data_IF_368358785100
#
_entry.id   IF_368358785100
#
_cell.length_a   1.000
_cell.length_b   1.000
_cell.length_c   1.000
_cell.angle_alpha   90.00
_cell.angle_beta   90.00
_cell.angle_gamma   90.00
#
_symmetry.space_group_name_H-M   'P 1'
#
loop_
_entity.id
_entity.type
_entity.pdbx_description
1 polymer ?
#
# COMPACT_ATOMS: atom_id res chain seq x y z
N UNK A 1 17.44 0.17 24.43
CA UNK A 1 16.95 -0.02 22.75
C UNK A 1 17.87 -0.75 22.01
N UNK A 2 16.94 -2.04 22.02
CA UNK A 2 17.74 -2.82 21.27
C UNK A 2 16.94 -2.73 19.10
N UNK A 3 18.47 -2.44 18.42
CA UNK A 3 17.88 -2.64 16.80
C UNK A 3 18.29 -3.57 15.92
N UNK A 4 18.70 -4.89 16.71
CA UNK A 4 19.11 -6.01 16.05
C UNK A 4 18.12 -6.81 15.60
N UNK A 5 17.78 -7.18 14.58
CA UNK A 5 16.67 -8.12 13.95
C UNK A 5 16.81 -9.40 14.64
N UNK A 6 15.75 -10.17 14.90
CA UNK A 6 15.61 -11.15 15.54
C UNK A 6 16.36 -12.31 14.87
N UNK A 7 16.76 -13.58 15.04
CA UNK A 7 17.06 -14.37 13.88
C UNK A 7 15.84 -15.00 12.58
N UNK A 8 14.81 -15.33 12.77
CA UNK A 8 13.38 -15.10 12.75
C UNK A 8 13.32 -13.85 11.55
N UNK A 9 13.40 -13.05 11.53
CA UNK A 9 13.58 -12.03 11.36
C UNK A 9 14.49 -11.56 9.96
N UNK A 10 15.61 -12.17 10.48
CA UNK A 10 17.00 -12.40 9.49
C UNK A 10 16.79 -13.33 8.54
N UNK A 11 15.94 -14.26 8.87
CA UNK A 11 15.28 -15.52 8.19
C UNK A 11 13.83 -15.38 6.99
N UNK A 12 13.32 -14.57 7.49
CA UNK A 12 12.68 -13.98 6.82
C UNK A 12 12.42 -12.87 5.87
N UNK A 13 13.92 -12.26 6.06
CA UNK A 13 14.50 -11.16 4.81
C UNK A 13 15.26 -11.80 4.30
N UNK A 14 16.11 -13.09 4.57
CA UNK A 14 16.28 -13.65 3.21
C UNK A 14 15.65 -14.38 2.24
N UNK A 15 14.51 -14.81 2.86
CA UNK A 15 13.17 -15.43 1.70
C UNK A 15 12.44 -14.67 0.92
N UNK A 16 12.18 -13.08 1.39
CA UNK A 16 11.60 -12.15 1.09
C UNK A 16 12.77 -11.63 -0.10
N UNK A 17 14.05 -11.62 -0.24
CA UNK A 17 14.93 -11.33 -0.89
C UNK A 17 15.20 -12.14 -1.95
N UNK A 18 15.30 -13.21 -1.68
CA UNK A 18 15.37 -14.61 -2.81
C UNK A 18 14.27 -14.71 -3.68
N UNK A 19 13.32 -13.90 -3.13
CA UNK A 19 11.35 -14.66 -3.84
C UNK A 19 11.61 -14.00 -5.00
N UNK A 20 11.85 -12.19 -4.28
CA UNK A 20 12.00 -11.31 -5.05
C UNK A 20 12.85 -10.89 -6.63
N UNK A 21 14.13 -11.63 -6.27
CA UNK A 21 15.42 -11.52 -7.00
C UNK A 21 14.29 -12.56 -8.17
N UNK A 22 13.72 -13.82 -7.99
CA UNK A 22 13.53 -14.94 -8.48
C UNK A 22 11.99 -14.27 -9.72
N UNK A 23 11.59 -13.60 -8.50
CA UNK A 23 9.99 -13.85 -9.31
C UNK A 23 9.36 -12.83 -9.24
N UNK A 24 9.93 -11.44 -8.88
CA UNK A 24 9.57 -10.02 -9.03
C UNK A 24 10.19 -9.40 -10.05
N UNK A 25 11.60 -9.08 -9.87
CA UNK A 25 12.77 -8.05 -10.20
C UNK A 25 12.65 -8.92 -11.93
N UNK A 26 12.70 -10.14 -12.51
CA UNK A 26 12.93 -10.33 -13.90
C UNK A 26 12.04 -9.56 -14.65
N UNK A 27 10.59 -9.84 -13.87
CA UNK A 27 9.32 -9.43 -14.89
C UNK A 27 8.78 -8.27 -15.15
N UNK A 28 9.62 -7.27 -13.78
CA UNK A 28 9.20 -6.00 -13.46
C UNK A 28 8.72 -5.12 -14.51
N UNK A 29 10.01 -4.65 -15.47
CA UNK A 29 10.07 -3.59 -16.92
C UNK A 29 8.78 -4.60 -17.40
N UNK A 30 8.55 -5.59 -17.46
CA UNK A 30 7.68 -6.30 -19.10
C UNK A 30 6.18 -5.56 -18.48
N UNK A 31 6.16 -5.93 -16.78
CA UNK A 31 4.76 -6.04 -16.77
C UNK A 31 4.32 -4.30 -16.83
N UNK A 32 5.43 -3.35 -16.83
CA UNK A 32 4.86 -1.57 -16.23
C UNK A 32 4.78 -1.43 -17.88
N UNK A 33 6.07 -2.05 -18.81
CA UNK A 33 5.14 -1.85 -20.42
C UNK A 33 3.71 -2.40 -20.70
N UNK A 34 3.61 -3.60 -20.04
CA UNK A 34 2.35 -3.86 -20.43
C UNK A 34 1.22 -3.47 -19.48
N UNK A 35 1.55 -2.58 -18.59
CA UNK A 35 0.11 -2.33 -17.86
C UNK A 35 -0.46 -3.88 -17.35
N UNK A 36 0.17 -4.84 -16.79
CA UNK A 36 -0.40 -5.98 -16.57
C UNK A 36 -0.20 -5.99 -15.15
N UNK A 37 -0.90 -6.58 -14.15
CA UNK A 37 -0.30 -7.17 -12.49
C UNK A 37 0.19 -8.26 -12.71
N UNK A 38 1.21 -8.79 -11.58
CA UNK A 38 1.83 -9.70 -11.44
C UNK A 38 1.33 -10.98 -11.18
N UNK A 39 0.33 -11.44 -11.62
CA UNK A 39 -0.68 -12.27 -11.50
C UNK A 39 -0.01 -13.73 -10.98
N UNK A 40 1.11 -13.70 -11.86
CA UNK A 40 2.00 -15.69 -11.68
C UNK A 40 2.82 -15.71 -10.31
N UNK A 41 3.47 -13.91 -10.32
CA UNK A 41 4.06 -13.74 -8.64
C UNK A 41 3.07 -13.88 -7.40
N UNK A 42 1.88 -12.79 -7.80
CA UNK A 42 0.97 -13.25 -6.86
C UNK A 42 1.03 -14.56 -6.30
N UNK A 43 0.44 -15.28 -6.93
CA UNK A 43 0.14 -16.87 -6.66
C UNK A 43 1.34 -17.80 -6.19
N UNK A 44 2.38 -17.08 -6.32
CA UNK A 44 3.81 -17.63 -5.67
C UNK A 44 3.55 -17.17 -4.34
N UNK A 45 3.56 -15.65 -4.21
CA UNK A 45 3.77 -15.33 -2.91
C UNK A 45 2.76 -16.09 -1.73
N UNK A 46 1.23 -16.25 -2.35
CA UNK A 46 0.30 -16.86 -2.13
C UNK A 46 0.94 -18.14 -1.35
N UNK A 47 1.19 -18.76 -1.97
CA UNK A 47 2.00 -19.83 -1.47
C UNK A 47 3.09 -20.12 -0.72
N UNK A 48 3.41 -19.33 -0.33
CA UNK A 48 4.83 -18.57 0.65
C UNK A 48 3.90 -18.08 1.91
N UNK A 49 2.72 -18.11 1.69
CA UNK A 49 2.12 -17.25 3.01
C UNK A 49 1.82 -15.89 3.01
N UNK A 50 2.36 -15.14 2.23
CA UNK A 50 2.60 -13.73 1.94
C UNK A 50 1.56 -13.01 2.00
N UNK A 51 0.30 -13.48 1.02
CA UNK A 51 -0.88 -13.11 1.05
C UNK A 51 -1.74 -13.07 2.54
N UNK A 52 -1.62 -14.07 3.15
CA UNK A 52 -1.94 -14.16 4.46
C UNK A 52 -0.86 -13.71 5.42
N UNK A 53 -0.05 -13.37 5.02
CA UNK A 53 1.48 -12.49 5.88
C UNK A 53 1.08 -11.83 7.56
N UNK A 54 -0.02 -11.66 7.72
CA UNK A 54 -0.14 -11.18 9.05
C UNK A 54 -1.40 -11.78 9.90
N UNK A 55 -2.13 -12.58 9.41
CA UNK A 55 -3.31 -13.50 9.92
C UNK A 55 -2.45 -14.42 10.31
N UNK A 56 -3.62 -15.14 11.39
CA UNK A 56 -3.66 -15.98 12.21
C UNK A 56 -3.18 -17.03 11.50
N UNK A 57 -2.66 -18.05 12.54
CA UNK A 57 -2.54 -19.82 11.65
C UNK A 57 -3.79 -20.16 11.36
N UNK A 58 -4.55 -20.33 12.30
CA UNK A 58 -5.92 -20.45 12.45
C UNK A 58 -7.05 -20.00 11.14
N UNK A 59 -6.26 -19.02 10.28
CA UNK A 59 -6.86 -18.75 8.99
C UNK A 59 -6.28 -19.30 7.86
N UNK A 60 -5.17 -20.13 8.12
CA UNK A 60 -3.82 -20.74 6.79
C UNK A 60 -3.03 -19.37 7.14
N UNK A 61 -2.85 -17.69 7.55
CA UNK A 61 -1.81 -17.52 7.82
C UNK A 61 -0.50 -17.30 8.15
N UNK A 62 0.44 -16.41 8.59
CA UNK A 62 1.67 -16.54 8.47
C UNK A 62 2.49 -16.08 9.62
N UNK A 63 1.51 -15.18 10.19
CA UNK A 63 1.49 -15.04 11.60
C UNK A 63 2.39 -14.15 11.47
N UNK A 64 2.96 -13.60 10.87
CA UNK A 64 4.22 -12.64 10.82
C UNK A 64 3.82 -10.99 11.70
N UNK A 65 4.58 -10.77 12.56
CA UNK A 65 4.82 -9.38 13.11
C UNK A 65 4.85 -8.48 12.20
N UNK A 66 4.57 -7.08 11.90
CA UNK A 66 4.51 -6.32 11.16
C UNK A 66 5.95 -5.44 11.41
N UNK A 67 6.77 -5.88 12.00
CA UNK A 67 8.20 -5.54 11.32
C UNK A 67 8.68 -6.59 10.25
N UNK A 68 8.23 -7.61 10.65
CA UNK A 68 8.86 -9.02 9.19
C UNK A 68 8.00 -8.85 8.23
N UNK A 69 6.13 -7.97 8.24
CA UNK A 69 5.86 -7.93 7.25
C UNK A 69 6.34 -6.31 6.24
N UNK A 70 6.74 -5.12 7.13
CA UNK A 70 6.99 -4.22 6.78
C UNK A 70 8.60 -4.40 5.60
N UNK A 71 9.42 -5.73 6.62
CA UNK A 71 10.57 -6.32 5.67
C UNK A 71 9.90 -6.79 4.01
N UNK A 72 8.94 -7.57 4.31
CA UNK A 72 8.31 -7.94 2.96
C UNK A 72 7.90 -7.09 1.73
N UNK A 73 7.39 -5.92 2.68
CA UNK A 73 6.69 -4.80 2.06
C UNK A 73 7.97 -3.60 1.03
N UNK A 74 8.96 -3.79 2.13
CA UNK A 74 9.93 -2.87 1.54
C UNK A 74 10.73 -3.90 0.38
N UNK A 75 11.06 -5.29 0.49
CA UNK A 75 11.63 -5.57 0.16
C UNK A 75 11.30 -6.28 -1.60
N UNK A 76 10.12 -6.05 -1.76
CA UNK A 76 8.99 -6.20 -2.89
C UNK A 76 9.00 -4.72 -3.37
N UNK A 77 8.89 -3.55 -2.69
CA UNK A 77 8.88 -2.49 -3.28
C UNK A 77 10.28 -2.25 -3.82
N UNK A 78 11.46 -2.47 -3.67
CA UNK A 78 12.69 -2.57 -4.37
C UNK A 78 12.51 -3.08 -5.66
N UNK A 79 11.91 -3.58 -5.96
CA UNK A 79 11.56 -4.05 -7.40
C UNK A 79 10.65 -4.03 -7.88
N UNK A 80 9.43 -3.82 -7.72
CA UNK A 80 8.14 -3.59 -8.20
C UNK A 80 6.90 -2.96 -7.26
N UNK A 81 7.21 -1.44 -6.81
CA UNK A 81 6.08 -0.81 -6.10
C UNK A 81 4.54 -1.10 -6.06
N UNK A 82 4.60 -1.02 -7.37
CA UNK A 82 3.01 -2.30 -7.94
C UNK A 82 2.99 -3.41 -7.14
N UNK A 83 3.73 -4.15 -7.16
CA UNK A 83 3.51 -5.62 -6.69
C UNK A 83 3.07 -5.43 -4.84
N UNK A 84 4.00 -4.76 -4.62
CA UNK A 84 3.95 -4.49 -3.25
C UNK A 84 2.76 -3.75 -2.49
N UNK A 85 2.62 -2.65 -3.23
CA UNK A 85 0.84 -1.93 -3.26
C UNK A 85 -0.10 -2.75 -3.51
N UNK A 86 -0.37 -3.67 -4.48
CA UNK A 86 -1.53 -4.86 -4.66
C UNK A 86 -1.46 -5.88 -3.47
N UNK A 87 -0.19 -6.19 -2.62
CA UNK A 87 -0.07 -7.20 -1.73
C UNK A 87 -0.58 -6.32 -0.14
N UNK A 88 -0.07 -5.11 -0.37
CA UNK A 88 -0.74 -4.49 0.84
C UNK A 88 -1.86 -3.79 0.70
N UNK A 89 -2.56 -3.55 -0.42
CA UNK A 89 -4.04 -3.40 0.13
C UNK A 89 -4.62 -5.04 0.12
N UNK A 90 -4.44 -5.96 -0.53
CA UNK A 90 -5.07 -7.44 -0.20
C UNK A 90 -4.67 -7.40 1.53
N UNK A 91 -3.56 -7.47 2.17
CA UNK A 91 -3.43 -8.05 3.57
C UNK A 91 -3.77 -6.62 4.33
N UNK A 92 -3.22 -5.17 4.19
CA UNK A 92 -3.11 -4.37 5.47
C UNK A 92 -4.62 -3.51 5.50
N UNK A 93 -5.55 -3.01 4.10
CA UNK A 93 -6.66 -2.52 4.25
C UNK A 93 -7.45 -3.52 4.18
N UNK A 94 -7.72 -4.93 3.29
CA UNK A 94 -9.17 -5.67 3.29
C UNK A 94 -8.95 -6.74 4.67
N UNK A 95 -7.68 -7.40 4.68
CA UNK A 95 -7.91 -9.10 5.18
C UNK A 95 -7.64 -8.82 6.89
N UNK A 96 -6.71 -7.31 7.28
CA UNK A 96 -6.76 -7.07 8.65
C UNK A 96 -8.29 -6.43 9.18
N UNK A 97 -9.21 -5.81 8.13
CA UNK A 97 -10.22 -4.83 8.49
C UNK A 97 -11.39 -6.48 8.87
N UNK A 98 -10.93 -7.03 7.75
CA UNK A 98 -11.82 -8.58 8.71
C UNK A 98 -11.76 -9.15 9.75
N UNK A 99 -10.29 -9.41 9.54
CA UNK A 99 -9.91 -10.24 10.96
C UNK A 99 -10.07 -9.19 12.35
N UNK A 100 -9.92 -7.65 12.30
CA UNK A 100 -10.14 -6.95 13.55
C UNK A 100 -11.91 -6.62 13.41
N UNK A 101 -12.68 -6.85 12.71
CA UNK A 101 -14.38 -6.04 12.62
C UNK A 101 -15.04 -6.96 12.49
N UNK A 102 -14.43 -8.28 12.01
CA UNK A 102 -15.40 -9.20 11.18
C UNK A 102 -16.56 -9.73 12.23
N UNK A 103 -17.28 -10.38 11.81
CA UNK A 103 -18.11 -11.77 12.89
C UNK A 103 -17.30 -12.72 12.84
N UNK A 104 -17.56 -14.13 13.60
CA UNK A 104 -16.40 -15.26 13.71
C UNK A 104 -16.93 -15.84 12.15
N UNK A 105 -18.22 -15.93 11.76
CA UNK A 105 -18.73 -16.64 10.21
C UNK A 105 -18.01 -15.63 8.90
N UNK A 106 -18.03 -14.29 9.51
CA UNK A 106 -16.83 -13.55 8.17
C UNK A 106 -15.73 -13.79 8.16
N UNK A 107 -14.94 -14.26 9.19
CA UNK A 107 -13.81 -14.58 9.55
C UNK A 107 -13.26 -15.79 8.42
N UNK A 108 -14.52 -16.92 9.44
CA UNK A 108 -14.10 -18.41 9.04
C UNK A 108 -14.51 -18.43 7.61
N UNK A 109 -15.55 -17.43 6.61
CA UNK A 109 -15.84 -17.20 5.74
C UNK A 109 -14.67 -16.89 4.55
N UNK A 110 -14.13 -15.72 4.37
CA UNK A 110 -12.75 -14.81 4.07
C UNK A 110 -11.84 -14.84 4.38
N UNK A 111 -11.34 -15.14 5.70
CA UNK A 111 -9.65 -15.24 5.49
C UNK A 111 -8.97 -16.45 5.51
N UNK A 112 -9.63 -17.65 5.47
CA UNK A 112 -8.35 -18.45 4.44
C UNK A 112 -8.48 -18.14 2.83
N UNK A 113 -9.54 -17.74 2.42
CA UNK A 113 -9.61 -17.81 1.11
C UNK A 113 -8.85 -16.52 0.63
N UNK A 114 -8.61 -15.37 1.60
CA UNK A 114 -7.56 -14.41 0.99
C UNK A 114 -6.15 -14.58 1.81
N UNK A 115 -5.94 -15.41 2.46
CA UNK A 115 -4.38 -16.27 3.13
C UNK A 115 -4.29 -17.11 1.84
N UNK A 116 -5.37 -17.77 1.41
CA UNK A 116 -4.32 -18.59 0.14
C UNK A 116 -4.43 -17.98 -1.21
N UNK A 117 -4.80 -16.56 -1.48
CA UNK A 117 -4.81 -15.77 -2.44
C UNK A 117 -5.99 -16.71 -3.73
N UNK A 118 -7.04 -16.95 -3.28
CA UNK A 118 -7.82 -17.60 -3.68
C UNK A 118 -8.76 -16.60 -3.91
N UNK A 119 -8.88 -15.56 -3.21
CA UNK A 119 -9.67 -14.37 -3.30
C UNK A 119 -8.57 -13.26 -3.21
N UNK A 120 -8.60 -12.01 -3.98
CA UNK A 120 -8.02 -10.90 -3.53
C UNK A 120 -9.00 -9.88 -3.21
N UNK A 121 -9.07 -9.28 -2.22
CA UNK A 121 -9.43 -7.57 -2.02
C UNK A 121 -9.02 -6.53 -2.01
N UNK A 122 -9.98 -6.17 -2.43
CA UNK A 122 -10.22 -4.39 -3.16
C UNK A 122 -10.83 -3.06 -1.86
N UNK A 123 -10.64 -2.15 -1.77
CA UNK A 123 -10.95 -1.88 -0.46
C UNK A 123 -11.32 -0.49 -1.81
N UNK A 124 -12.41 0.12 -1.21
CA UNK A 124 -13.58 0.60 -2.10
C UNK A 124 -14.28 2.14 -0.99
N UNK A 125 -13.38 2.97 -1.02
CA UNK A 125 -13.34 4.24 -0.24
C UNK A 125 -14.44 5.34 -1.14
N UNK A 126 -12.91 5.85 -1.41
CA UNK A 126 -13.00 6.88 -2.23
C UNK A 126 -13.96 7.00 -3.66
N UNK A 127 -14.45 8.12 -3.71
CA UNK A 127 -15.13 8.31 -4.89
C UNK A 127 -15.05 9.88 -5.86
N UNK A 128 -15.30 9.88 -6.97
CA UNK A 128 -15.16 11.41 -7.71
C UNK A 128 -15.41 12.87 -7.14
N UNK A 129 -16.33 12.66 -6.35
CA UNK A 129 -16.25 13.81 -5.31
C UNK A 129 -15.76 14.09 -3.88
N UNK A 130 -15.11 12.68 -3.71
CA UNK A 130 -14.69 12.27 -2.05
C UNK A 130 -13.50 11.39 -1.96
N UNK A 131 -12.68 12.44 -2.41
CA UNK A 131 -10.79 11.42 -1.93
C UNK A 131 -10.36 12.08 -0.62
N UNK A 132 -10.11 13.36 0.05
CA UNK A 132 -9.50 13.90 1.12
C UNK A 132 -10.73 14.12 2.30
N UNK A 133 -11.61 14.26 1.73
CA UNK A 133 -12.95 14.46 2.22
C UNK A 133 -13.68 12.77 2.35
N UNK A 134 -13.21 11.84 3.19
CA UNK A 134 -14.06 10.78 2.97
C UNK A 134 -15.03 10.43 3.91
N UNK A 135 -15.09 11.39 4.54
CA UNK A 135 -17.05 11.40 5.26
C UNK A 135 -17.67 12.39 4.39
N UNK A 136 -17.78 12.72 3.60
CA UNK A 136 -18.83 13.34 2.10
C UNK A 136 -18.98 12.31 1.31
N UNK A 137 -18.20 10.91 1.44
CA UNK A 137 -18.97 9.90 0.68
C UNK A 137 -20.62 9.82 0.37
N UNK A 138 -20.66 9.81 -0.76
CA UNK A 138 -22.67 10.02 -1.43
C UNK A 138 -22.45 8.69 -2.07
N UNK A 139 -22.06 7.50 -1.78
CA UNK A 139 -22.39 6.03 -2.25
C UNK A 139 -23.30 5.62 -1.12
N UNK A 140 -24.52 5.25 -1.72
CA UNK A 140 -25.79 5.32 -0.21
C UNK A 140 -26.12 3.73 0.42
N UNK A 141 -25.86 3.56 1.22
CA UNK A 141 -26.72 1.79 2.03
C UNK A 141 -28.02 2.01 2.26
N UNK A 142 -29.04 1.34 1.02
CA UNK A 142 -30.48 1.62 1.48
C UNK A 142 -30.64 -0.02 2.10
N UNK A 143 -31.40 0.19 3.47
CA UNK A 143 -32.06 -1.09 3.78
C UNK A 143 -33.43 -1.60 3.20
N UNK A 144 -32.95 -3.01 3.29
CA UNK A 144 -34.41 -3.80 2.29
C UNK A 144 -34.36 -5.38 3.04
N UNK A 145 -35.00 -5.08 4.39
CA UNK A 145 -35.36 -6.29 4.67
C UNK A 145 -34.40 -7.27 4.97
N UNK A 146 -33.74 -8.30 5.10
CA UNK A 146 -32.34 -9.00 5.35
C UNK A 146 -31.06 -8.87 4.09
N UNK A 147 -31.65 -7.60 3.36
CA UNK A 147 -29.97 -7.06 2.19
C UNK A 147 -30.39 -5.34 2.54
N UNK A 148 -29.83 -4.85 1.54
CA UNK A 148 -29.16 -3.62 1.87
C UNK A 148 -29.03 -3.79 0.30
N UNK A 149 -29.33 -2.16 -0.76
CA UNK A 149 -28.91 -1.74 -1.75
C UNK A 149 -27.99 -0.86 -1.83
N UNK A 150 -26.86 -1.15 -2.26
CA UNK A 150 -25.97 0.06 -2.61
C UNK A 150 -25.85 0.58 -3.99
N UNK A 151 -26.10 1.76 -4.11
CA UNK A 151 -26.27 2.88 -5.03
C UNK A 151 -25.34 3.95 -5.21
N UNK A 152 -23.67 4.00 -6.08
CA UNK A 152 -22.87 4.21 -6.39
C UNK A 152 -22.13 4.01 -7.14
N UNK A 153 -20.65 5.36 -7.24
CA UNK A 153 -19.70 5.17 -7.73
C UNK A 153 -18.10 5.47 -7.14
N UNK A 154 -17.40 4.60 -7.40
CA UNK A 154 -16.31 4.17 -6.53
C UNK A 154 -15.14 4.43 -7.27
N UNK A 155 -13.90 5.32 -7.01
CA UNK A 155 -12.75 5.68 -8.12
C UNK A 155 -12.03 4.62 -7.69
N UNK A 156 -10.47 5.22 -8.34
CA UNK A 156 -9.35 4.37 -7.79
C UNK A 156 -9.05 3.38 -7.16
N UNK A 157 -10.00 2.66 -7.09
CA UNK A 157 -9.83 0.94 -6.58
C UNK A 157 -8.94 0.21 -6.55
N UNK A 158 -7.84 0.10 -5.86
CA UNK A 158 -6.88 -0.52 -6.28
C UNK A 158 -7.14 -2.23 -6.21
N UNK A 159 -6.92 -2.97 -7.07
CA UNK A 159 -6.68 -4.57 -7.01
C UNK A 159 -8.33 -4.97 -7.93
N UNK A 160 -9.15 -3.47 -8.15
CA UNK A 160 -10.27 -3.91 -8.64
C UNK A 160 -10.48 -5.08 -10.19
N UNK A 161 -9.57 -4.70 -11.08
CA UNK A 161 -9.64 -5.62 -11.84
C UNK A 161 -9.49 -7.44 -11.47
N UNK A 162 -8.98 -7.63 -10.25
CA UNK A 162 -8.41 -8.90 -10.00
C UNK A 162 -9.07 -9.33 -8.67
N UNK A 163 -9.88 -8.43 -8.39
CA UNK A 163 -10.23 -8.44 -6.75
C UNK A 163 -11.37 -9.74 -6.99
N UNK A 164 -11.81 -10.71 -6.26
CA UNK A 164 -13.06 -11.53 -5.62
C UNK A 164 -13.53 -10.96 -4.41
N UNK A 165 -13.60 -9.82 -3.99
CA UNK A 165 -13.67 -9.51 -2.67
C UNK A 165 -13.78 -7.81 -2.23
N UNK A 166 -14.57 -7.11 -2.78
CA UNK A 166 -14.31 -5.74 -2.00
C UNK A 166 -15.49 -4.99 -1.02
N UNK A 167 -14.19 -4.64 -0.11
CA UNK A 167 -14.67 -3.63 1.15
C UNK A 167 -15.53 -2.83 0.79
N UNK A 168 -16.47 -2.34 0.54
CA UNK A 168 -17.18 -1.00 -0.20
C UNK A 168 -17.57 -0.21 1.04
N UNK A 169 -17.37 0.92 0.98
CA UNK A 169 -18.18 1.70 1.99
C UNK A 169 -19.00 3.23 1.42
N UNK A 170 -20.06 3.02 2.14
CA UNK A 170 -21.74 3.34 1.65
C UNK A 170 -21.76 4.37 3.03
N UNK A 171 -22.88 5.36 2.49
CA UNK A 171 -23.56 6.09 3.55
C UNK A 171 -24.61 5.05 3.57
N UNK A 172 -24.76 5.13 5.62
CA UNK A 172 -26.00 4.82 6.36
C UNK A 172 -26.73 5.46 6.61
N UNK A 173 -28.19 4.86 7.98
CA UNK A 173 -28.56 5.96 8.20
C UNK A 173 -27.78 6.34 9.91
N UNK A 174 -26.92 5.37 10.19
CA UNK A 174 -25.72 5.93 11.50
C UNK A 174 -24.55 6.75 11.47
N UNK A 175 -24.67 6.73 10.20
CA UNK A 175 -23.01 7.20 9.45
C UNK A 175 -22.81 6.34 8.74
N UNK A 176 -21.01 6.09 7.78
CA UNK A 176 -20.64 5.56 7.15
C UNK A 176 -20.73 4.05 7.46
N UNK A 177 -21.25 2.88 6.62
CA UNK A 177 -20.84 1.86 6.84
C UNK A 177 -19.88 1.29 6.01
N UNK A 178 -19.98 -0.30 6.45
CA UNK A 178 -18.61 -0.86 5.22
C UNK A 178 -18.84 -2.44 5.16
N UNK A 179 -18.81 -2.46 3.62
CA UNK A 179 -19.84 -3.98 3.46
C UNK A 179 -18.82 -4.85 2.41
N UNK A 180 -19.02 -6.26 2.78
CA UNK A 180 -18.23 -7.49 1.87
C UNK A 180 -18.66 -7.83 0.95
N UNK A 181 -18.77 -7.15 -0.40
CA UNK A 181 -19.24 -7.36 -1.71
C UNK A 181 -18.29 -8.46 -2.74
N UNK A 182 -18.57 -9.67 -2.86
CA UNK A 182 -18.09 -10.67 -3.91
C UNK A 182 -18.26 -10.03 -4.70
N UNK A 183 -17.29 -9.98 -6.06
CA UNK A 183 -17.21 -9.52 -7.13
C UNK A 183 -18.16 -10.36 -7.97
N UNK A 184 -19.09 -11.60 -7.95
CA UNK A 184 -20.17 -11.84 -8.61
C UNK A 184 -21.54 -11.03 -8.35
N UNK A 185 -21.57 -10.39 -7.75
CA UNK A 185 -22.85 -9.18 -7.32
C UNK A 185 -23.93 -9.05 -7.90
N UNK A 186 -24.81 -9.27 -8.28
CA UNK A 186 -26.26 -8.76 -9.11
C UNK A 186 -26.04 -7.00 -8.86
N UNK A 187 -25.41 -6.11 -9.61
CA UNK A 187 -25.29 -4.47 -10.02
C UNK A 187 -24.08 -3.87 -9.27
N UNK A 188 -22.82 -5.11 -9.24
CA UNK A 188 -21.69 -4.50 -8.83
C UNK A 188 -21.14 -4.64 -10.30
N UNK A 189 -20.67 -3.44 -10.94
CA UNK A 189 -19.62 -3.08 -12.19
C UNK A 189 -18.47 -2.97 -12.03
N UNK A 190 -17.07 -3.61 -12.13
CA UNK A 190 -15.61 -3.30 -12.12
C UNK A 190 -15.88 -2.49 -13.66
N UNK A 191 -15.18 -1.28 -14.07
CA UNK A 191 -14.97 -0.19 -14.98
C UNK A 191 -13.33 -1.07 -15.32
N UNK A 192 -13.10 -0.04 -16.39
CA UNK A 192 -11.75 -0.44 -17.33
C UNK A 192 -10.73 0.25 -16.28
N UNK A 193 -9.69 -0.27 -16.28
CA UNK A 193 -8.15 -0.15 -15.64
C UNK A 193 -7.66 1.44 -16.26
N UNK A 194 -7.96 2.71 -14.78
CA UNK A 194 -7.03 3.34 -15.10
C UNK A 194 -5.68 3.57 -15.89
N UNK A 195 -5.65 4.58 -16.79
CA UNK A 195 -4.23 4.98 -16.89
C UNK A 195 -3.62 5.27 -15.85
N UNK A 196 -2.58 5.29 -15.56
CA UNK A 196 -1.76 6.07 -14.35
C UNK A 196 0.23 6.17 -14.83
N UNK A 197 0.56 7.00 -14.50
CA UNK A 197 1.86 7.81 -14.53
C UNK A 197 2.85 6.53 -13.89
N UNK A 198 2.48 6.05 -13.04
CA UNK A 198 3.00 4.90 -12.46
C UNK A 198 2.44 4.05 -11.80
N UNK A 199 3.39 3.16 -10.95
CA UNK A 199 2.42 1.95 -10.68
C UNK A 199 1.35 0.95 -11.85
N UNK A 200 2.23 1.35 -12.55
CA UNK A 200 1.38 0.51 -14.14
C UNK A 200 1.16 -0.55 -14.00
N UNK A 201 2.09 -1.80 -13.33
CA UNK A 201 1.79 -3.29 -12.71
C UNK A 201 0.98 -3.29 -11.59
N UNK A 202 -0.01 -2.11 -11.27
CA UNK A 202 -1.47 -2.13 -10.16
C UNK A 202 -2.18 -1.99 -10.71
N UNK A 203 -3.35 -2.22 -10.51
CA UNK A 203 -4.68 -2.18 -11.16
C UNK A 203 -5.63 -1.23 -10.25
N UNK A 204 -6.23 -0.13 -10.96
CA UNK A 204 -7.05 0.88 -10.54
C UNK A 204 -8.23 1.09 -11.38
N UNK A 205 -9.43 0.69 -10.18
CA UNK A 205 -10.59 0.58 -11.46
C UNK A 205 -11.14 1.63 -10.94
N UNK A 206 -12.54 1.93 -11.64
CA UNK A 206 -13.82 2.26 -11.26
C UNK A 206 -14.79 1.22 -10.84
N UNK A 207 -15.85 1.59 -9.93
CA UNK A 207 -16.36 0.78 -9.63
C UNK A 207 -17.85 1.30 -9.21
N UNK A 208 -19.07 0.82 -10.57
CA UNK A 208 -20.08 0.90 -10.62
C UNK A 208 -21.38 0.37 -9.75
N UNK A 209 -21.92 0.53 -8.68
CA UNK A 209 -22.36 0.11 -8.20
C UNK A 209 -24.19 0.59 -8.17
N UNK A 210 -24.80 -0.14 -9.16
CA UNK A 210 -26.33 -0.17 -9.19
C UNK A 210 -27.31 -0.81 -8.87
N UNK A 211 -27.75 -0.10 -8.13
CA UNK A 211 -28.93 -1.23 -7.23
C UNK A 211 -28.26 -2.34 -6.92
N UNK A 212 -26.97 -2.42 -6.30
CA UNK A 212 -25.93 -3.75 -6.02
C UNK A 212 -26.43 -4.35 -4.09
N UNK A 213 -27.23 -5.54 -4.44
CA UNK A 213 -28.16 -6.10 -3.43
C UNK A 213 -26.65 -6.98 -2.87
N UNK A 214 -26.89 -6.96 -1.56
CA UNK A 214 -25.84 -7.32 -0.89
C UNK A 214 -26.45 -7.98 0.52
N UNK A 215 -26.32 -9.02 1.37
CA UNK A 215 -26.73 -9.48 2.28
C UNK A 215 -26.56 -8.22 3.51
N UNK A 216 -27.49 -8.12 4.76
CA UNK A 216 -27.12 -7.23 5.92
C UNK A 216 -26.48 -7.97 6.62
N UNK A 217 -26.07 -9.48 6.23
CA UNK A 217 -24.78 -10.16 7.73
C UNK A 217 -23.27 -9.98 6.83
N UNK A 218 -23.60 -8.81 5.81
CA UNK A 218 -22.09 -8.64 4.80
C UNK A 218 -21.64 -7.01 5.59
N UNK A 219 -22.45 -6.70 6.06
CA UNK A 219 -21.80 -5.80 7.00
C UNK A 219 -20.76 -6.02 7.77
N UNK A 220 -19.17 -5.17 7.60
CA UNK A 220 -18.33 -5.23 8.96
C UNK A 220 -18.22 -4.30 9.89
N UNK A 221 -18.47 -4.92 10.97
CA UNK A 221 -18.93 -3.71 12.14
C UNK A 221 -19.96 -3.39 12.27
N UNK A 222 -20.56 -2.90 13.34
CA UNK A 222 -21.74 -2.05 13.46
C UNK A 222 -22.57 -0.95 13.00
N UNK A 223 -23.58 -0.66 12.70
CA UNK A 223 -24.06 0.36 11.54
C UNK A 223 -22.91 1.97 12.40
N UNK A 224 -23.16 2.74 10.99
CA UNK A 224 -21.87 3.65 11.48
C UNK A 224 -20.29 3.65 11.96
N UNK A 225 -20.28 2.67 11.59
CA UNK A 225 -18.94 2.10 12.06
C UNK A 225 -17.62 1.89 11.08
N UNK A 226 -18.14 2.08 9.89
CA UNK A 226 -17.73 2.01 8.80
C UNK A 226 -16.50 3.12 8.28
N UNK A 227 -16.17 4.27 9.06
CA UNK A 227 -15.31 5.51 8.85
C UNK A 227 -14.43 5.22 10.11
N UNK A 228 -14.35 4.65 11.22
CA UNK A 228 -13.32 4.13 12.32
C UNK A 228 -12.88 3.24 11.40
N UNK A 229 -13.37 1.93 10.53
CA UNK A 229 -12.82 0.67 9.95
C UNK A 229 -11.63 1.54 9.25
N UNK A 230 -12.20 2.48 8.32
CA UNK A 230 -11.67 2.88 7.70
C UNK A 230 -10.64 3.58 7.65
N UNK A 231 -10.45 4.39 9.07
CA UNK A 231 -9.24 5.23 9.67
C UNK A 231 -8.36 3.90 9.90
N UNK A 232 -8.60 3.00 10.67
CA UNK A 232 -7.75 1.95 10.82
C UNK A 232 -6.87 1.21 10.29
N UNK A 233 -7.94 0.83 8.92
CA UNK A 233 -6.87 0.54 7.70
C UNK A 233 -5.95 1.47 6.99
N UNK A 234 -6.99 2.74 6.99
CA UNK A 234 -5.32 3.68 6.13
C UNK A 234 -4.60 3.64 7.30
N UNK A 235 -4.42 3.65 8.52
CA UNK A 235 -3.64 3.56 9.43
C UNK A 235 -2.02 2.79 9.05
N UNK A 236 -2.45 1.39 8.75
CA UNK A 236 -2.02 0.09 8.67
C UNK A 236 -1.40 0.87 6.87
N UNK A 237 -2.10 0.68 6.33
CA UNK A 237 -1.19 0.88 4.88
C UNK A 237 -0.55 1.96 4.95
N UNK A 238 -0.67 3.36 5.57
CA UNK A 238 0.38 4.31 5.61
C UNK A 238 2.20 3.48 6.36
N UNK A 239 1.90 2.49 7.28
CA UNK A 239 3.16 2.46 7.12
C UNK A 239 3.57 1.35 6.32
N UNK A 240 2.68 0.54 5.60
CA UNK A 240 2.84 -0.41 4.30
C UNK A 240 3.85 0.81 2.95
N UNK A 241 3.21 1.46 2.89
CA UNK A 241 3.41 2.92 1.70
C UNK A 241 4.85 3.17 2.38
N UNK A 242 5.05 3.78 3.54
CA UNK A 242 6.32 4.14 3.97
C UNK A 242 7.48 2.87 3.70
N UNK A 243 7.13 1.72 3.62
CA UNK A 243 8.30 0.59 4.07
C UNK A 243 8.16 0.35 2.18
N UNK A 244 7.17 0.82 1.29
CA UNK A 244 6.80 0.76 -0.15
C UNK A 244 8.42 1.86 -0.60
N UNK A 245 7.98 2.74 0.22
CA UNK A 245 9.07 4.14 -0.12
C UNK A 245 10.78 3.97 0.15
N UNK A 246 10.71 3.00 0.99
CA UNK A 246 12.21 2.49 1.80
C UNK A 246 12.67 1.67 0.99
N UNK A 247 12.04 0.38 0.45
CA UNK A 247 12.49 -0.23 -0.89
C UNK A 247 12.51 0.32 -2.19
N UNK A 248 12.22 0.93 -2.63
CA UNK A 248 12.12 1.92 -3.85
C UNK A 248 13.39 2.40 -3.62
N UNK A 249 13.64 3.51 -2.83
CA UNK A 249 14.50 4.59 -2.30
C UNK A 249 16.00 3.63 -2.29
N UNK A 250 16.15 2.71 -1.49
CA UNK A 250 16.94 1.92 -1.33
C UNK A 250 18.04 1.50 -2.57
N UNK A 251 17.01 0.45 -3.39
CA UNK A 251 17.12 0.47 -4.86
C UNK A 251 17.51 1.10 -6.13
N UNK A 252 17.04 2.66 -5.91
CA UNK A 252 16.95 3.43 -6.82
C UNK A 252 18.85 3.71 -6.75
N UNK A 253 19.01 3.92 -4.99
CA UNK A 253 20.49 4.16 -4.56
C UNK A 253 21.92 2.76 -5.50
N UNK A 254 21.10 1.90 -4.84
CA UNK A 254 22.20 0.68 -5.74
C UNK A 254 22.09 0.73 -7.32
N UNK A 255 21.25 1.13 -7.82
CA UNK A 255 21.09 1.40 -9.38
C UNK A 255 21.91 2.38 -9.99
N UNK A 256 21.37 3.85 -8.99
CA UNK A 256 22.49 4.86 -9.94
C UNK A 256 23.89 4.87 -9.30
N UNK A 257 24.17 4.08 -8.06
CA UNK A 257 25.81 3.56 -7.61
C UNK A 257 26.50 2.68 -8.27
N UNK A 258 25.69 1.52 -9.23
CA UNK A 258 26.57 0.52 -10.03
C UNK A 258 26.40 1.45 -11.33
N UNK A 259 25.36 2.14 -11.67
CA UNK A 259 26.00 3.06 -12.99
C UNK A 259 26.93 4.05 -12.88
N UNK A 260 27.44 4.74 -11.67
CA UNK A 260 28.11 5.80 -11.26
C UNK A 260 29.13 4.87 -11.74
N UNK A 261 29.42 3.76 -11.00
CA UNK A 261 31.13 2.94 -10.98
C UNK A 261 31.61 2.81 -13.08
N UNK A 262 30.37 2.32 -13.33
CA UNK A 262 30.72 2.16 -15.01
C UNK A 262 30.54 2.76 -15.54
N UNK A 263 29.51 3.72 -15.73
CA UNK A 263 29.67 5.25 -16.59
C UNK A 263 30.92 5.90 -16.38
N UNK A 264 31.86 6.12 -17.64
CA UNK A 264 33.14 7.24 -17.05
C UNK A 264 32.85 8.26 -18.50
N UNK A 265 33.33 9.55 -17.74
CA UNK A 265 32.84 11.08 -17.85
C UNK A 265 34.68 11.40 -17.80
N UNK A 266 34.82 12.44 -19.06
CA UNK A 266 36.21 13.43 -18.24
C UNK A 266 37.38 12.37 -18.12
N UNK A 267 37.50 11.19 -18.74
CA UNK A 267 38.74 10.15 -17.91
C UNK A 267 38.28 9.22 -17.31
N UNK A 268 37.33 9.47 -15.69
CA UNK A 268 37.52 8.16 -14.57
C UNK A 268 35.61 8.01 -14.94
N UNK A 269 35.58 6.90 -13.85
CA UNK A 269 34.05 6.65 -13.59
C UNK A 269 33.85 7.82 -12.91
N UNK A 270 31.87 7.56 -13.33
CA UNK A 270 31.14 9.55 -12.42
C UNK A 270 31.11 9.10 -10.83
N UNK A 271 31.26 8.22 -10.72
CA UNK A 271 31.34 7.61 -8.85
C UNK A 271 32.81 8.37 -8.07
N UNK A 272 33.98 8.83 -9.21
CA UNK A 272 35.03 9.58 -8.79
C UNK A 272 34.44 11.02 -8.92
N UNK A 273 33.46 11.22 -8.97
CA UNK A 273 33.38 12.89 -8.75
C UNK A 273 32.88 13.09 -7.66
N UNK A 274 32.95 14.01 -7.18
CA UNK A 274 32.48 14.58 -5.74
C UNK A 274 31.01 15.08 -5.54
N UNK A 275 30.76 15.80 -6.82
CA UNK A 275 28.99 16.00 -6.85
C UNK A 275 28.22 14.56 -6.54
N UNK A 276 28.78 13.78 -7.81
CA UNK A 276 27.78 12.66 -7.94
C UNK A 276 27.83 11.78 -6.24
N UNK A 277 28.95 11.58 -5.84
CA UNK A 277 29.40 11.43 -3.96
C UNK A 277 28.44 12.01 -3.29
N UNK A 278 27.96 13.46 -3.64
CA UNK A 278 27.35 14.00 -2.65
C UNK A 278 25.37 13.70 -3.10
N UNK A 279 25.13 13.40 -4.10
CA UNK A 279 23.41 13.25 -4.39
C UNK A 279 23.58 11.84 -3.70
N UNK A 280 24.64 11.01 -3.70
CA UNK A 280 24.51 9.08 -2.78
C UNK A 280 24.12 9.35 -1.71
N UNK A 281 25.39 10.21 -1.19
CA UNK A 281 25.53 10.86 0.39
C UNK A 281 23.98 11.09 0.78
N UNK A 282 23.63 12.49 0.66
CA UNK A 282 22.28 12.74 0.84
C UNK A 282 21.11 12.04 0.71
N UNK A 283 21.21 10.93 -0.12
CA UNK A 283 19.81 10.29 -0.70
C UNK A 283 19.79 9.11 0.30
N UNK A 284 21.36 8.69 0.95
CA UNK A 284 21.17 7.37 1.84
C UNK A 284 21.13 7.81 3.40
N UNK A 285 21.63 9.02 3.67
CA UNK A 285 21.15 9.31 4.78
C UNK A 285 19.39 9.63 5.02
N UNK A 286 19.14 10.02 3.55
CA UNK A 286 17.41 10.23 4.37
C UNK A 286 16.86 8.61 4.00
N UNK A 287 16.83 7.95 3.80
CA UNK A 287 16.94 6.87 3.71
C UNK A 287 17.23 5.82 4.98
N UNK A 288 18.53 5.92 5.67
CA UNK A 288 18.52 5.29 6.62
C UNK A 288 18.00 6.01 8.29
N UNK A 289 17.25 7.18 7.83
CA UNK A 289 16.62 7.53 8.64
C UNK A 289 15.07 7.28 8.53
N UNK A 290 14.68 7.29 7.21
CA UNK A 290 13.61 6.72 7.02
C UNK A 290 13.13 5.09 7.36
N UNK A 291 14.16 4.58 7.58
CA UNK A 291 14.01 3.23 7.81
C UNK A 291 13.58 3.14 8.79
N UNK A 292 15.14 3.51 10.04
CA UNK A 292 14.39 3.72 11.64
C UNK A 292 12.73 3.86 11.67
N UNK A 293 12.22 5.29 11.47
CA UNK A 293 11.21 5.67 11.32
C UNK A 293 9.74 4.07 11.09
N UNK A 294 9.89 3.40 9.65
CA UNK A 294 8.96 2.90 9.19
C UNK A 294 9.15 1.31 10.36
N UNK A 295 10.51 0.83 10.73
CA UNK A 295 10.34 0.32 11.64
C UNK A 295 9.84 0.39 13.29
N UNK A 296 10.06 1.68 13.65
CA UNK A 296 9.58 1.74 14.47
C UNK A 296 7.83 1.69 14.56
N UNK A 297 7.52 2.66 13.85
CA UNK A 297 6.05 2.64 13.47
C UNK A 297 5.07 1.29 13.01
N UNK A 298 6.18 0.37 12.59
CA UNK A 298 6.12 -1.13 12.47
C UNK A 298 5.63 -1.97 13.82
N UNK A 299 6.41 -2.17 14.63
CA UNK A 299 6.74 -2.34 15.61
C UNK A 299 5.87 -1.72 16.73
N UNK A 300 5.01 -0.41 16.49
CA UNK A 300 4.09 0.21 17.42
C UNK A 300 2.77 0.05 16.56
N UNK A 301 2.00 -0.71 15.90
CA UNK A 301 1.23 -1.32 15.68
C UNK A 301 1.17 -3.17 16.29
N UNK A 302 2.09 -3.57 16.58
CA UNK A 302 2.31 -4.55 17.32
C UNK A 302 1.69 -4.58 18.99
N UNK A 303 1.82 -2.94 18.93
CA UNK A 303 1.88 -2.97 20.41
C UNK A 303 0.02 -2.44 20.74
N UNK A 304 -0.01 -2.63 19.49
CA UNK A 304 -2.07 -2.74 19.81
C UNK A 304 -2.07 -1.67 20.60
N UNK A 305 -1.82 -0.10 20.15
CA UNK A 305 -2.04 1.03 21.02
C UNK A 305 -2.33 2.17 19.68
N UNK A 306 -2.92 2.94 19.82
CA UNK A 306 -2.70 4.56 19.32
C UNK A 306 -1.48 4.70 18.55
N UNK A 307 -1.60 4.60 17.55
CA UNK A 307 -0.49 5.02 16.36
C UNK A 307 -1.02 5.51 15.33
N UNK A 308 -1.85 6.35 14.79
CA UNK A 308 -2.65 7.15 14.05
C UNK A 308 -1.43 8.43 13.46
N UNK A 309 -1.44 8.98 14.86
CA UNK A 309 0.29 9.82 14.53
C UNK A 309 1.37 9.36 14.31
N UNK A 310 2.06 8.21 14.22
CA UNK A 310 3.28 7.84 13.51
C UNK A 310 2.91 7.51 12.76
N UNK A 311 1.91 6.54 12.29
CA UNK A 311 1.51 6.56 11.01
C UNK A 311 1.06 7.61 9.90
N UNK A 312 0.73 8.75 10.24
CA UNK A 312 0.95 10.09 9.72
C UNK A 312 2.44 10.50 9.38
N UNK A 313 3.23 10.01 10.37
CA UNK A 313 4.38 10.75 10.39
C UNK A 313 5.50 9.90 9.00
N UNK A 314 4.67 8.82 9.62
CA UNK A 314 6.13 7.56 8.80
C UNK A 314 5.40 8.01 7.60
N UNK A 315 4.11 7.84 6.83
CA UNK A 315 3.50 8.19 5.68
C UNK A 315 4.18 9.07 4.83
N UNK A 316 3.58 10.50 5.64
CA UNK A 316 4.54 11.89 5.10
C UNK A 316 6.30 11.59 5.11
N UNK A 317 6.52 11.17 5.92
CA UNK A 317 8.18 11.28 5.47
C UNK A 317 8.63 10.20 4.55
N UNK A 318 8.31 9.18 4.48
CA UNK A 318 8.21 7.87 3.72
C UNK A 318 8.12 8.64 2.15
N UNK A 319 6.87 8.81 1.89
CA UNK A 319 6.50 9.23 0.49
C UNK A 319 7.78 10.62 0.14
N UNK A 320 8.07 11.99 0.70
CA UNK A 320 9.41 12.93 0.77
C UNK A 320 10.38 12.26 0.08
N UNK A 321 11.07 10.90 1.42
CA UNK A 321 12.46 10.67 0.62
C UNK A 321 12.25 9.62 -0.63
N UNK A 322 10.82 9.00 -0.41
CA UNK A 322 10.98 8.11 -1.75
C UNK A 322 11.01 9.01 -3.34
N UNK A 323 10.25 10.22 -3.36
CA UNK A 323 10.28 11.23 -4.17
C UNK A 323 11.83 11.51 -4.85
N UNK A 324 12.12 12.80 -3.29
CA UNK A 324 13.62 12.96 -3.16
C UNK A 324 14.65 12.34 -4.01
N UNK A 325 14.48 11.12 -3.31
CA UNK A 325 15.61 10.07 -3.52
C UNK A 325 15.60 9.57 -5.11
N UNK A 326 14.73 8.82 -5.23
CA UNK A 326 14.65 8.73 -6.87
C UNK A 326 14.65 9.71 -7.79
N UNK A 327 14.41 11.14 -7.67
CA UNK A 327 14.62 12.22 -8.21
C UNK A 327 16.09 12.84 -8.27
N UNK A 328 16.67 12.47 -7.34
CA UNK A 328 18.39 12.47 -7.57
C UNK A 328 18.98 11.10 -7.82
N UNK A 329 18.71 10.52 -8.33
CA UNK A 329 19.18 8.97 -8.87
C UNK A 329 18.99 9.25 -10.41
N UNK A 330 17.60 9.71 -10.91
CA UNK A 330 17.57 9.99 -12.48
C UNK A 330 18.58 11.11 -12.74
N UNK A 331 18.62 12.14 -11.70
CA UNK A 331 19.94 13.07 -12.24
C UNK A 331 20.84 12.38 -11.91
N UNK A 332 21.76 11.53 -11.08
CA UNK A 332 22.79 10.72 -11.30
C UNK A 332 23.31 9.68 -12.87
N UNK A 333 22.04 9.42 -13.01
CA UNK A 333 22.51 8.43 -14.36
C UNK A 333 22.25 9.72 -15.47
N UNK A 334 21.59 10.60 -15.47
CA UNK A 334 21.25 11.50 -16.20
C UNK A 334 20.63 10.98 -17.53
N UNK A 335 20.89 11.42 -18.76
CA UNK A 335 19.67 11.32 -19.88
C UNK A 335 18.84 9.52 -19.79
N UNK A 336 20.37 8.86 -19.12
CA UNK A 336 19.83 7.56 -19.07
C UNK A 336 18.64 6.93 -18.14
N UNK A 337 18.96 7.63 -17.12
CA UNK A 337 17.95 7.91 -16.05
C UNK A 337 16.26 8.56 -16.45
N UNK A 338 16.56 8.83 -17.84
CA UNK A 338 15.17 9.16 -17.99
C UNK A 338 14.58 8.32 -19.19
N UNK A 339 15.19 7.38 -19.90
CA UNK A 339 14.83 7.02 -20.61
C UNK A 339 14.26 5.36 -20.14
N UNK A 340 13.36 5.23 -20.76
CA UNK A 340 13.07 4.03 -20.16
C UNK A 340 13.28 2.78 -19.84
N UNK A 341 14.65 2.40 -20.92
CA UNK A 341 15.43 1.53 -20.79
C UNK A 341 16.18 1.01 -20.01
N UNK A 342 16.10 1.88 -18.96
CA UNK A 342 16.62 1.57 -17.50
C UNK A 342 15.80 1.93 -16.25
N UNK A 343 15.35 1.07 -15.51
CA UNK A 343 14.63 0.77 -14.25
C UNK A 343 14.47 2.17 -13.47
N UNK A 344 15.25 3.25 -13.78
CA UNK A 344 15.30 4.35 -12.97
C UNK A 344 13.73 5.18 -13.41
N UNK A 345 13.69 4.97 -14.87
CA UNK A 345 12.32 6.33 -14.93
C UNK A 345 11.49 5.05 -14.15
N UNK A 346 10.66 4.52 -14.50
CA UNK A 346 9.69 3.43 -13.25
C UNK A 346 9.69 3.58 -12.12
N UNK A 347 11.16 3.65 -11.64
CA UNK A 347 11.45 3.84 -10.42
C UNK A 347 10.70 5.34 -9.21
N UNK A 348 11.23 6.01 -10.39
CA UNK A 348 10.81 7.68 -9.97
C UNK A 348 9.27 7.59 -10.46
N UNK A 349 8.89 7.28 -11.36
CA UNK A 349 6.78 7.59 -11.78
C UNK A 349 6.56 6.55 -10.52
N UNK A 350 6.63 5.37 -10.33
CA UNK A 350 6.20 4.79 -8.65
C UNK A 350 6.27 5.65 -7.53
N UNK A 351 7.14 5.89 -7.18
CA UNK A 351 7.39 6.45 -6.11
C UNK A 351 6.89 8.00 -5.99
N UNK A 352 6.73 8.64 -7.43
CA UNK A 352 5.58 10.00 -6.94
C UNK A 352 3.87 9.36 -6.89
N UNK A 353 3.60 7.89 -7.09
CA UNK A 353 2.16 7.83 -6.06
C UNK A 353 2.26 7.93 -4.95
N UNK A 354 3.01 7.46 -4.34
CA UNK A 354 3.52 7.33 -2.66
C UNK A 354 3.14 8.57 -2.04
N UNK A 355 3.44 9.84 -2.69
CA UNK A 355 2.57 11.03 -2.79
C UNK A 355 1.31 11.65 -2.35
N UNK A 356 0.57 10.58 -2.99
CA UNK A 356 -0.98 10.32 -3.18
C UNK A 356 -1.81 9.23 -2.54
N UNK A 357 -1.06 8.13 -3.48
CA UNK A 357 -1.85 7.11 -2.92
C UNK A 357 -1.65 7.04 -1.00
N UNK A 358 -2.80 6.21 -0.21
CA UNK A 358 -3.11 6.06 1.14
C UNK A 358 -3.57 7.41 1.98
N UNK A 359 -4.01 8.37 1.42
CA UNK A 359 -3.99 9.73 1.89
C UNK A 359 -3.33 10.54 1.13
N UNK A 360 -2.97 11.68 0.45
CA UNK A 360 -2.01 13.28 0.51
C UNK A 360 -1.21 13.56 1.36
N UNK A 361 0.22 14.02 1.20
CA UNK A 361 0.74 14.36 2.09
C UNK A 361 0.31 14.94 3.13
N UNK A 362 -0.09 16.44 2.23
CA UNK A 362 -0.88 17.48 2.85
C UNK A 362 -2.28 17.18 4.08
N UNK A 363 -2.47 16.11 3.74
CA UNK A 363 -3.34 15.22 4.46
C UNK A 363 -3.32 14.54 5.77
N UNK A 364 -1.87 13.97 5.64
CA UNK A 364 -1.14 13.49 6.94
C UNK A 364 -0.16 14.82 8.17
N UNK A 365 0.31 15.91 7.05
CA UNK A 365 0.68 17.16 7.60
C UNK A 365 -0.33 17.53 8.49
N UNK A 366 -2.02 18.00 7.65
CA UNK A 366 -2.82 18.63 8.38
C UNK A 366 -3.41 17.60 9.45
N UNK A 367 -3.16 16.03 9.93
CA UNK A 367 -3.20 15.16 10.86
C UNK A 367 -2.34 15.34 12.16
N UNK A 368 -0.77 14.84 11.70
CA UNK A 368 0.13 15.75 12.46
C UNK A 368 0.00 17.21 13.46
N UNK A 369 -0.35 18.16 12.60
CA UNK A 369 -1.04 19.06 12.75
C UNK A 369 -1.57 19.40 14.18
N UNK A 370 -3.23 18.35 13.94
CA UNK A 370 -4.43 18.43 14.43
C UNK A 370 -3.58 17.71 15.67
N UNK A 371 -3.12 16.72 15.61
CA UNK A 371 -2.43 16.31 16.97
C UNK A 371 -1.75 17.10 18.17
N UNK A 372 -0.97 18.10 17.36
CA UNK A 372 -0.08 18.84 17.47
C UNK A 372 -1.15 19.76 18.30
N UNK A 373 -2.30 20.51 17.98
CA UNK A 373 -3.10 21.80 18.36
C UNK A 373 -3.97 21.50 19.35
N UNK A 374 -4.23 19.83 19.46
CA UNK A 374 -5.04 19.13 19.99
C UNK A 374 -4.48 19.43 21.37
N UNK A 375 -3.33 18.70 21.61
CA UNK A 375 -2.61 18.64 23.37
C UNK A 375 -2.52 19.84 23.99
N UNK A 376 -3.04 21.10 22.64
CA UNK A 376 -2.56 23.06 23.40
C UNK A 376 -4.61 23.10 23.58
N UNK A 377 -5.89 22.23 23.36
CA UNK A 377 -7.23 22.42 23.09
C UNK A 377 -7.48 23.42 22.52
N UNK A 378 -6.57 23.30 21.16
CA UNK A 378 -6.88 24.14 20.11
C UNK A 378 -7.49 23.13 19.11
N UNK A 379 -8.72 23.26 18.55
CA UNK A 379 -9.65 22.48 16.80
C UNK A 379 -8.98 23.39 15.67
N UNK A 380 -8.38 22.42 15.33
CA UNK A 380 -8.12 23.12 13.79
C UNK A 380 -9.10 22.01 12.24
N UNK A 381 -9.58 22.71 11.31
CA UNK A 381 -10.04 22.09 10.52
C UNK A 381 -9.03 22.54 9.03
N UNK A 382 -9.74 21.47 8.05
CA UNK A 382 -8.73 21.17 6.80
C UNK A 382 -9.33 22.54 5.68
#
# INVERSE_FOLDING_TARGET
>A
MDFTFSEEQEMFRAMFRDFSAKEIAPQAEELDHEEKPALGALRKAAQQGFLGATLPEEYFGAELDYTSYAMLIETLAADSVSTAVTLATHVSLVAMSILNHGTPEQREEWLPLLAAGEVIGAFALTEPDAGSDVQAVATRATPDGDQVTLDGVKTWVANGEIAGLFLVFAQGAEGMDAYLVPQDTPGLTVGYREPTLGLRSATFNTLYLEGCRVSEANRLGQPGEGGSIAQQAQDRMAVALAAAGLGVSENAIQVAAQYATERVQFGVPIAQKQAIQGYIAEAKIEVEALRYLVYHAAWLVDQRGDYGFDASVVKAFGARVARSVTNRMVQVMGGYGYMEDYPMARKYRDARALHIIGGPTELHDFQIAQRIFADLDMDIAP
#
